data_IF_676849432270
#
_entry.id   IF_676849432270
#
_cell.length_a   1.000
_cell.length_b   1.000
_cell.length_c   1.000
_cell.angle_alpha   90.00
_cell.angle_beta   90.00
_cell.angle_gamma   90.00
#
_symmetry.space_group_name_H-M   'P 1'
#
loop_
_entity.id
_entity.type
_entity.pdbx_description
1 polymer ?
#
# COMPACT_ATOMS: atom_id res chain seq x y z
N UNK A 1 6.44 62.38 54.84
CA UNK A 1 6.29 62.59 54.01
C UNK A 1 6.91 62.02 52.52
N UNK A 2 6.80 61.66 51.34
CA UNK A 2 7.04 60.73 50.22
C UNK A 2 8.51 60.90 49.96
N UNK A 3 9.01 59.77 49.67
CA UNK A 3 10.11 59.82 48.48
C UNK A 3 9.60 58.32 48.04
N UNK A 4 9.64 58.44 46.61
CA UNK A 4 8.84 56.71 45.96
C UNK A 4 10.39 56.14 45.54
N UNK A 5 10.20 55.21 45.39
CA UNK A 5 11.73 54.17 44.90
C UNK A 5 10.66 53.68 44.13
N UNK A 6 10.57 53.16 42.28
CA UNK A 6 10.12 53.00 41.31
C UNK A 6 11.37 51.62 41.41
N UNK A 7 10.93 50.30 41.35
CA UNK A 7 11.92 48.87 40.60
C UNK A 7 11.33 48.99 39.89
N UNK A 8 11.69 49.05 38.67
CA UNK A 8 11.23 48.53 36.72
C UNK A 8 11.77 47.15 36.26
N UNK A 9 10.44 46.24 36.75
CA UNK A 9 10.65 44.83 36.70
C UNK A 9 10.23 44.66 35.30
N UNK A 10 11.21 44.29 34.13
CA UNK A 10 10.79 44.22 32.77
C UNK A 10 10.51 42.33 32.70
N UNK A 11 9.21 42.51 32.50
CA UNK A 11 9.01 41.07 32.14
C UNK A 11 9.39 40.59 30.46
N UNK A 12 10.16 40.02 30.23
CA UNK A 12 10.48 39.68 28.96
C UNK A 12 9.13 38.11 28.94
N UNK A 13 8.47 38.47 27.87
CA UNK A 13 7.33 36.92 27.53
C UNK A 13 8.07 36.67 26.58
N UNK A 14 8.99 35.62 26.97
CA UNK A 14 9.48 34.33 25.67
C UNK A 14 7.85 33.98 24.87
N UNK A 15 7.57 34.39 23.55
CA UNK A 15 6.60 33.89 22.75
C UNK A 15 7.52 32.47 22.39
N UNK A 16 6.99 31.17 22.79
CA UNK A 16 7.28 29.92 22.51
C UNK A 16 6.58 29.41 21.46
N UNK A 17 6.56 29.57 20.43
CA UNK A 17 6.58 29.26 19.52
C UNK A 17 6.70 27.56 19.71
N UNK A 18 5.60 27.12 19.74
CA UNK A 18 5.53 25.12 19.72
C UNK A 18 5.58 25.37 18.07
N UNK A 19 6.84 24.03 18.13
CA UNK A 19 6.70 23.67 16.40
C UNK A 19 6.09 22.54 17.14
N UNK A 20 5.24 22.02 15.70
CA UNK A 20 4.69 21.04 15.95
C UNK A 20 5.58 19.62 16.03
N UNK A 21 5.53 18.83 16.79
CA UNK A 21 5.92 17.78 16.97
C UNK A 21 6.30 16.81 15.58
N UNK A 22 7.24 16.30 15.50
CA UNK A 22 7.58 15.55 13.85
C UNK A 22 6.17 14.17 14.10
N UNK A 23 5.47 13.67 15.11
CA UNK A 23 4.87 12.97 14.86
C UNK A 23 3.16 13.62 14.69
N UNK A 24 2.86 14.70 14.76
CA UNK A 24 1.75 15.34 14.80
C UNK A 24 1.90 16.03 12.97
N UNK A 25 2.96 16.38 12.24
CA UNK A 25 3.01 16.13 10.91
C UNK A 25 2.84 14.43 10.05
N UNK A 26 2.88 14.02 10.94
CA UNK A 26 3.38 12.35 10.24
C UNK A 26 2.20 12.14 9.36
N UNK A 27 1.03 12.21 9.80
CA UNK A 27 -0.33 12.17 9.68
C UNK A 27 -0.72 12.38 8.53
N UNK A 28 -0.32 13.45 7.62
CA UNK A 28 -0.10 13.87 6.23
C UNK A 28 0.74 13.59 5.41
N UNK A 29 1.42 12.55 5.87
CA UNK A 29 2.91 12.58 4.79
C UNK A 29 2.07 11.07 4.21
N UNK A 30 2.56 11.11 3.01
CA UNK A 30 2.32 9.73 1.68
C UNK A 30 3.65 9.24 1.43
N UNK A 31 3.92 7.77 1.12
CA UNK A 31 5.28 7.55 0.76
C UNK A 31 4.61 6.54 -0.74
N UNK A 32 4.84 7.51 -1.84
CA UNK A 32 4.82 6.31 -3.03
C UNK A 32 5.92 5.86 -4.17
N UNK A 33 6.07 5.15 -3.94
CA UNK A 33 6.75 4.02 -4.89
C UNK A 33 6.69 4.05 -6.08
N UNK A 34 7.74 4.87 -7.39
CA UNK A 34 7.36 4.78 -8.61
C UNK A 34 8.33 4.02 -9.62
N UNK A 35 8.01 2.77 -10.31
CA UNK A 35 8.48 2.64 -11.02
C UNK A 35 9.66 3.75 -12.38
N UNK A 36 10.26 3.42 -12.59
CA UNK A 36 11.31 4.26 -13.65
C UNK A 36 12.00 3.48 -14.69
N UNK A 37 11.77 1.73 -14.66
CA UNK A 37 12.20 1.03 -15.54
C UNK A 37 11.17 0.54 -16.86
N UNK A 38 9.93 1.03 -16.79
CA UNK A 38 8.26 0.83 -17.87
C UNK A 38 7.91 2.23 -17.87
N UNK A 39 7.26 2.37 -19.03
CA UNK A 39 6.35 3.39 -18.78
C UNK A 39 5.11 2.52 -19.71
N UNK A 40 3.45 2.95 -18.93
CA UNK A 40 2.11 2.81 -19.58
C UNK A 40 1.14 3.43 -20.41
N UNK A 41 2.64 4.80 -20.83
CA UNK A 41 1.71 5.60 -21.48
C UNK A 41 0.50 5.46 -22.64
N UNK A 42 0.74 4.75 -23.70
CA UNK A 42 0.26 4.04 -24.79
C UNK A 42 -0.48 2.54 -24.08
N UNK A 43 -0.57 2.24 -23.18
CA UNK A 43 -1.66 1.10 -22.38
C UNK A 43 -0.88 -0.50 -22.23
N UNK A 44 0.24 -0.26 -23.15
CA UNK A 44 1.30 -1.51 -23.31
C UNK A 44 2.08 -0.96 -22.17
N UNK A 45 2.88 -2.11 -21.37
CA UNK A 45 3.83 -2.10 -20.65
C UNK A 45 5.03 -1.80 -21.72
N UNK A 46 5.48 -1.06 -21.79
CA UNK A 46 7.21 -0.73 -22.65
C UNK A 46 8.37 -0.50 -21.88
N UNK A 47 9.28 -1.46 -21.96
CA UNK A 47 10.62 -0.82 -21.36
C UNK A 47 11.35 0.54 -22.04
N UNK A 48 11.47 1.34 -21.23
CA UNK A 48 12.53 2.33 -21.52
C UNK A 48 13.77 2.45 -21.93
N UNK A 49 14.44 3.15 -22.79
CA UNK A 49 15.16 2.68 -23.31
C UNK A 49 16.58 2.94 -22.54
N UNK A 50 16.46 3.84 -21.07
CA UNK A 50 17.53 3.59 -19.99
C UNK A 50 16.57 3.95 -18.65
N UNK A 51 16.15 2.56 -18.57
CA UNK A 51 15.57 1.86 -17.15
C UNK A 51 16.55 2.55 -15.89
N UNK A 52 15.73 2.74 -15.08
CA UNK A 52 16.63 3.39 -13.43
C UNK A 52 15.73 2.32 -12.19
N UNK A 53 16.06 2.30 -11.42
CA UNK A 53 15.91 1.11 -10.38
C UNK A 53 14.51 1.66 -10.22
N UNK A 54 14.26 2.85 -9.89
CA UNK A 54 13.13 3.25 -9.26
C UNK A 54 13.18 4.70 -8.17
N UNK A 55 12.08 5.43 -7.85
CA UNK A 55 12.26 6.30 -6.89
C UNK A 55 11.20 6.08 -6.00
N UNK A 56 11.41 6.94 -4.68
CA UNK A 56 10.03 7.02 -3.78
C UNK A 56 10.03 8.49 -3.76
N UNK A 57 9.09 8.88 -3.67
CA UNK A 57 7.96 10.11 -3.25
C UNK A 57 7.57 10.14 -2.48
N UNK A 58 8.16 11.19 -1.08
CA UNK A 58 7.38 11.93 0.56
C UNK A 58 6.67 12.79 -0.13
N UNK A 59 5.00 12.97 0.34
CA UNK A 59 4.17 14.04 -0.33
C UNK A 59 3.46 14.19 1.40
N UNK A 60 3.57 15.59 1.41
CA UNK A 60 2.86 16.07 2.11
C UNK A 60 1.39 16.65 1.72
N UNK A 61 0.27 15.67 2.16
CA UNK A 61 -1.24 15.81 1.47
C UNK A 61 -1.59 17.56 2.16
N UNK A 62 -1.24 17.85 2.97
CA UNK A 62 -1.53 19.42 3.59
C UNK A 62 -0.66 20.36 2.92
N UNK A 63 0.28 20.37 2.23
CA UNK A 63 0.92 21.64 1.97
C UNK A 63 0.36 21.97 0.83
N UNK A 64 -0.11 23.25 0.14
CA UNK A 64 -0.59 23.86 -0.91
C UNK A 64 0.47 24.89 -1.49
N UNK A 65 0.92 24.65 -2.64
CA UNK A 65 0.54 23.16 -3.33
C UNK A 65 1.21 21.94 -2.67
N UNK A 66 0.69 20.48 -2.92
CA UNK A 66 1.16 19.31 -1.89
C UNK A 66 2.89 19.27 -3.34
N UNK A 67 4.17 19.51 -1.77
CA UNK A 67 5.49 19.22 -2.14
C UNK A 67 5.65 17.90 -2.15
N UNK A 68 6.26 17.24 -3.30
CA UNK A 68 7.19 15.93 -3.20
C UNK A 68 8.51 16.12 -2.81
N UNK A 69 9.28 15.55 -1.85
CA UNK A 69 10.72 15.11 -2.45
C UNK A 69 10.92 13.84 -2.19
N UNK A 70 12.02 13.66 -3.39
CA UNK A 70 12.60 12.47 -3.82
C UNK A 70 13.55 11.98 -3.81
N UNK A 71 13.77 10.72 -3.58
CA UNK A 71 14.75 10.01 -3.62
C UNK A 71 14.86 9.00 -4.76
N UNK A 72 15.99 8.79 -5.25
CA UNK A 72 16.41 7.99 -6.60
C UNK A 72 16.67 6.40 -6.61
N UNK A 73 16.62 6.03 -7.46
CA UNK A 73 17.80 4.64 -7.43
C UNK A 73 17.13 3.78 -6.12
N UNK A 74 16.00 3.66 -6.10
CA UNK A 74 15.60 2.53 -4.80
C UNK A 74 14.39 1.64 -5.58
N UNK A 75 14.86 0.29 -5.86
CA UNK A 75 14.28 -0.63 -6.52
C UNK A 75 13.05 -0.74 -6.12
N UNK A 76 11.97 -0.33 -7.03
CA UNK A 76 10.60 -0.97 -6.94
C UNK A 76 9.82 -0.97 -8.57
N UNK A 77 9.11 -2.07 -8.49
CA UNK A 77 7.86 -2.43 -9.53
C UNK A 77 6.55 -2.09 -9.71
N UNK A 78 6.14 -1.85 -11.20
CA UNK A 78 4.98 -1.97 -11.22
C UNK A 78 4.19 -3.37 -11.31
N UNK A 79 4.90 -4.35 -11.77
CA UNK A 79 4.35 -5.96 -11.58
C UNK A 79 4.39 -6.11 -9.48
N UNK A 80 3.93 -6.66 -9.16
CA UNK A 80 3.61 -6.42 -8.17
C UNK A 80 1.64 -6.20 -7.62
N UNK A 81 1.63 -6.47 -6.61
CA UNK A 81 0.39 -5.75 -5.74
C UNK A 81 0.83 -4.21 -5.04
N UNK A 82 -0.10 -3.18 -4.96
CA UNK A 82 0.55 -2.02 -4.11
C UNK A 82 0.64 -1.98 -3.28
N UNK A 83 0.76 -3.02 -2.53
CA UNK A 83 1.30 -2.80 -1.13
C UNK A 83 2.72 -3.03 -1.08
N UNK A 84 3.17 -2.81 -1.89
CA UNK A 84 5.10 -3.14 -2.09
C UNK A 84 5.80 -2.04 -0.85
N UNK A 85 5.02 -1.34 -0.24
CA UNK A 85 5.53 -0.12 0.96
C UNK A 85 4.92 0.01 1.82
N UNK A 86 5.60 0.07 3.04
CA UNK A 86 4.54 0.23 4.10
C UNK A 86 5.20 0.80 5.13
N UNK A 87 5.00 1.85 6.57
CA UNK A 87 5.28 2.84 6.94
C UNK A 87 5.75 1.49 8.21
N UNK A 88 6.93 1.93 9.07
CA UNK A 88 7.38 1.37 10.46
C UNK A 88 6.72 2.09 11.72
N UNK A 89 6.21 0.98 12.29
CA UNK A 89 5.20 1.90 13.42
C UNK A 89 5.71 2.53 14.03
N UNK A 90 5.34 3.49 14.80
CA UNK A 90 5.73 4.88 15.22
C UNK A 90 7.25 5.43 15.42
N UNK A 91 7.75 5.00 14.22
CA UNK A 91 9.25 5.56 13.49
C UNK A 91 9.09 6.34 12.66
N UNK A 92 10.08 6.96 12.39
CA UNK A 92 10.26 7.66 11.04
C UNK A 92 10.99 6.69 9.85
N UNK A 93 10.38 5.85 9.31
CA UNK A 93 10.63 5.03 8.65
C UNK A 93 9.69 4.14 7.62
N UNK A 94 10.26 3.79 6.46
CA UNK A 94 9.60 2.88 5.61
C UNK A 94 10.32 2.02 4.58
N UNK A 95 9.69 0.32 4.73
CA UNK A 95 10.26 -0.57 3.63
C UNK A 95 9.54 -0.50 2.88
N UNK A 96 10.72 -0.88 1.65
CA UNK A 96 9.91 -1.07 0.07
C UNK A 96 10.39 -2.25 -0.41
N UNK A 97 9.22 -3.22 -0.96
CA UNK A 97 10.26 -4.07 -1.54
C UNK A 97 9.53 -4.39 -3.09
N UNK A 98 10.63 -4.74 -4.01
CA UNK A 98 10.98 -5.01 -5.53
C UNK A 98 10.79 -5.93 -5.79
N UNK A 99 9.43 -6.45 -6.21
CA UNK A 99 8.82 -7.97 -6.81
C UNK A 99 9.79 -8.21 -7.88
N UNK A 100 9.67 -7.22 -9.04
CA UNK A 100 10.38 -7.63 -10.72
C UNK A 100 11.64 -6.74 -10.49
N UNK A 101 12.57 -6.74 -11.45
CA UNK A 101 13.60 -6.02 -11.85
C UNK A 101 13.51 -6.25 -13.08
N UNK A 102 14.51 -5.30 -14.13
CA UNK A 102 14.35 -5.55 -15.47
C UNK A 102 16.13 -5.80 -15.11
N UNK A 103 16.04 -7.03 -16.37
CA UNK A 103 17.24 -7.37 -17.41
C UNK A 103 17.58 -7.68 -18.73
N UNK A 104 18.35 -6.99 -19.31
CA UNK A 104 18.87 -7.38 -20.89
C UNK A 104 18.71 -9.19 -20.71
N UNK A 105 17.96 -9.87 -21.87
CA UNK A 105 18.25 -11.30 -22.35
C UNK A 105 18.21 -11.35 -23.52
N UNK A 106 18.82 -11.93 -24.25
CA UNK A 106 19.26 -12.62 -25.72
C UNK A 106 18.77 -10.54 -26.37
N UNK A 107 19.33 -9.52 -25.78
CA UNK A 107 19.26 -8.29 -26.30
C UNK A 107 17.99 -7.90 -26.16
N UNK A 108 16.86 -8.28 -25.19
CA UNK A 108 15.71 -8.21 -25.00
C UNK A 108 15.44 -7.50 -23.37
N UNK A 109 14.80 -6.54 -23.03
CA UNK A 109 14.65 -6.09 -21.78
C UNK A 109 13.55 -7.36 -21.59
N UNK A 110 13.52 -8.17 -20.52
CA UNK A 110 12.43 -8.77 -19.79
C UNK A 110 12.49 -7.93 -18.01
N UNK A 111 11.46 -8.54 -17.84
CA UNK A 111 11.08 -8.55 -16.29
C UNK A 111 11.23 -9.98 -15.55
N UNK A 112 12.09 -10.17 -14.36
CA UNK A 112 12.60 -11.37 -13.71
C UNK A 112 12.27 -10.65 -12.45
N UNK A 113 11.87 -11.71 -11.40
CA UNK A 113 11.32 -12.22 -10.32
C UNK A 113 12.69 -11.25 -9.45
N UNK A 114 12.99 -10.14 -8.57
CA UNK A 114 13.74 -9.81 -8.07
C UNK A 114 13.73 -9.88 -6.55
N UNK A 115 14.48 -9.80 -5.38
CA UNK A 115 15.12 -10.19 -3.96
C UNK A 115 14.93 -9.21 -2.94
N UNK A 116 14.86 -7.93 -3.58
CA UNK A 116 15.25 -6.47 -3.10
C UNK A 116 14.73 -6.04 -2.23
N UNK A 117 14.63 -5.48 -0.80
CA UNK A 117 14.21 -5.13 0.48
C UNK A 117 14.96 -4.27 0.65
N UNK A 118 14.34 -2.56 0.46
CA UNK A 118 15.01 -1.19 1.24
C UNK A 118 14.38 -0.54 2.27
N UNK A 119 15.20 -0.15 3.17
CA UNK A 119 14.83 0.65 4.54
C UNK A 119 15.38 2.13 4.04
N UNK A 120 14.50 2.75 4.68
CA UNK A 120 14.42 4.17 4.07
C UNK A 120 14.00 4.87 5.73
N UNK A 121 14.92 6.11 5.92
CA UNK A 121 14.55 6.70 6.61
C UNK A 121 13.72 8.21 6.46
N UNK A 122 12.87 9.18 7.21
CA UNK A 122 12.77 10.42 6.87
C UNK A 122 12.92 11.35 8.14
N UNK A 123 12.95 12.47 7.80
CA UNK A 123 13.02 13.50 8.76
C UNK A 123 12.18 14.63 8.91
N UNK A 124 12.14 15.47 10.11
CA UNK A 124 10.55 16.74 9.89
C UNK A 124 11.35 17.38 8.77
N UNK A 125 12.12 17.71 8.20
CA UNK A 125 12.63 18.54 6.88
C UNK A 125 11.97 17.60 5.27
N UNK A 126 11.25 16.57 5.49
CA UNK A 126 10.74 16.01 4.79
C UNK A 126 11.80 15.29 3.98
N UNK A 127 13.21 14.73 4.31
CA UNK A 127 13.92 14.79 3.34
C UNK A 127 14.52 12.99 3.49
N UNK A 128 14.22 12.30 2.35
CA UNK A 128 14.44 10.91 2.49
C UNK A 128 15.92 10.10 2.39
N UNK A 129 16.26 9.65 3.41
CA UNK A 129 17.37 8.24 3.30
C UNK A 129 17.18 7.18 3.33
N UNK A 130 18.17 6.52 2.44
CA UNK A 130 18.15 4.86 2.39
C UNK A 130 19.22 4.65 3.29
N UNK A 131 18.71 3.34 3.98
CA UNK A 131 19.82 3.10 5.52
C UNK A 131 20.29 1.75 5.21
N UNK A 132 19.47 0.95 4.15
CA UNK A 132 19.94 -0.50 4.26
C UNK A 132 19.38 -1.16 3.43
N UNK A 133 19.73 -2.11 2.51
CA UNK A 133 18.91 -2.75 1.65
C UNK A 133 19.52 -4.53 1.91
N UNK A 134 18.50 -5.38 2.08
CA UNK A 134 18.92 -6.52 2.20
C UNK A 134 18.34 -7.41 0.88
N UNK A 135 18.49 -9.16 0.91
CA UNK A 135 17.63 -9.48 0.08
C UNK A 135 17.43 -10.53 0.85
N UNK A 136 15.57 -10.80 0.58
CA UNK A 136 14.67 -11.85 0.86
C UNK A 136 14.36 -13.40 0.09
N UNK A 137 13.30 -13.32 0.02
CA UNK A 137 12.53 -14.62 -0.93
C UNK A 137 12.80 -13.94 -1.86
N UNK A 138 12.16 -14.69 -3.18
CA UNK A 138 12.24 -14.66 -4.29
C UNK A 138 10.63 -13.56 -5.31
N UNK A 139 10.98 -12.85 -5.30
CA UNK A 139 9.48 -11.74 -5.71
C UNK A 139 9.45 -11.10 -4.67
N UNK A 140 9.45 -10.56 -3.64
CA UNK A 140 8.92 -10.09 -2.71
C UNK A 140 7.87 -9.04 -3.01
N UNK A 141 6.43 -9.44 -2.16
CA UNK A 141 5.56 -8.67 -2.81
C UNK A 141 4.88 -8.07 -1.57
N UNK A 142 3.34 -7.84 -1.14
CA UNK A 142 3.43 -7.07 0.03
C UNK A 142 3.93 -7.78 1.44
N UNK A 143 3.85 -6.61 1.89
CA UNK A 143 4.95 -6.32 3.63
C UNK A 143 2.98 -5.95 4.58
N UNK A 144 3.65 -6.66 5.62
CA UNK A 144 2.54 -5.70 6.79
C UNK A 144 3.77 -5.71 8.00
N UNK A 145 3.70 -4.98 9.06
CA UNK A 145 4.47 -4.71 10.06
C UNK A 145 3.75 -5.32 11.46
N UNK A 146 4.25 -6.44 12.08
CA UNK A 146 4.07 -6.55 13.29
C UNK A 146 3.71 -5.28 14.57
N UNK A 147 2.96 -5.22 14.98
CA UNK A 147 2.12 -4.04 15.79
C UNK A 147 3.89 -3.57 17.11
N UNK A 148 5.02 -4.84 17.38
CA UNK A 148 5.93 -4.00 18.56
C UNK A 148 7.13 -3.34 17.66
N UNK A 149 6.53 -2.73 16.17
CA UNK A 149 7.12 -2.00 15.41
C UNK A 149 8.69 -2.40 15.11
N UNK A 150 9.48 -3.05 15.47
CA UNK A 150 10.56 -4.36 14.89
C UNK A 150 10.72 -5.21 14.25
N UNK A 151 9.58 -5.62 13.94
CA UNK A 151 8.80 -7.10 12.77
C UNK A 151 7.86 -6.86 11.71
N UNK A 152 8.38 -7.38 10.46
CA UNK A 152 7.39 -7.27 9.67
C UNK A 152 7.68 -8.51 8.67
N UNK A 153 6.32 -9.09 8.03
CA UNK A 153 6.34 -10.21 6.78
C UNK A 153 6.07 -9.97 6.04
N UNK A 154 6.93 -10.59 5.09
CA UNK A 154 7.13 -10.51 3.88
C UNK A 154 6.64 -11.54 2.77
N UNK A 155 5.39 -11.47 2.13
CA UNK A 155 5.34 -12.27 0.91
C UNK A 155 6.48 -12.55 0.19
N UNK A 156 7.00 -13.77 -0.75
CA UNK A 156 8.23 -13.60 -1.58
C UNK A 156 6.85 -14.95 -2.44
N UNK A 157 6.77 -13.89 -3.67
CA UNK A 157 5.66 -14.99 -4.48
C UNK A 157 5.97 -15.79 -5.24
N UNK A 158 7.08 -15.68 -6.00
CA UNK A 158 7.49 -16.90 -6.97
C UNK A 158 8.59 -18.02 -6.07
N UNK A 159 8.80 -17.41 -4.53
CA UNK A 159 9.19 -18.95 -3.40
C UNK A 159 8.55 -19.52 -2.85
N UNK A 160 6.98 -18.62 -2.76
CA UNK A 160 5.48 -19.53 -2.05
C UNK A 160 6.18 -19.38 -0.10
N UNK A 161 6.92 -18.21 -0.49
CA UNK A 161 7.48 -18.10 1.51
C UNK A 161 7.29 -16.93 1.60
N UNK A 162 7.27 -16.59 3.20
CA UNK A 162 7.01 -15.34 3.73
C UNK A 162 8.58 -15.44 4.60
N UNK A 163 9.26 -14.40 4.49
CA UNK A 163 10.16 -13.70 5.15
C UNK A 163 9.48 -13.12 6.65
N UNK A 164 9.89 -13.56 7.54
CA UNK A 164 10.07 -12.77 8.91
C UNK A 164 11.43 -11.77 9.11
N UNK A 165 11.43 -10.24 8.43
CA UNK A 165 12.22 -9.34 8.86
C UNK A 165 12.41 -8.59 10.02
N UNK A 166 13.82 -8.07 10.65
CA UNK A 166 14.12 -7.35 12.08
C UNK A 166 14.35 -5.39 11.11
N UNK A 167 14.16 -4.86 11.67
CA UNK A 167 13.91 -3.40 11.42
C UNK A 167 14.38 -3.24 12.65
N UNK A 168 15.76 -2.69 12.64
CA UNK A 168 16.70 -1.75 13.55
C UNK A 168 16.48 -0.50 13.31
N UNK A 169 17.52 0.41 13.99
CA UNK A 169 17.55 2.26 13.58
C UNK A 169 18.22 2.53 12.26
N UNK A 170 18.84 1.38 11.94
CA UNK A 170 19.55 1.87 10.58
C UNK A 170 19.72 0.06 9.44
N UNK A 171 19.45 -0.65 10.16
CA UNK A 171 19.67 -2.03 9.52
C UNK A 171 18.39 -2.44 8.99
N UNK A 172 18.40 -3.85 8.38
CA UNK A 172 17.15 -4.81 8.23
C UNK A 172 17.91 -5.96 8.34
N UNK A 173 17.34 -6.97 8.89
CA UNK A 173 17.55 -8.17 9.04
C UNK A 173 16.56 -9.66 8.75
N UNK A 174 16.95 -10.66 7.63
CA UNK A 174 15.91 -11.30 7.37
C UNK A 174 16.30 -12.32 8.42
N UNK A 175 15.12 -12.68 9.51
CA UNK A 175 15.26 -13.60 11.18
C UNK A 175 14.73 -15.16 10.07
N UNK A 176 14.26 -14.99 9.54
CA UNK A 176 13.55 -17.07 8.92
C UNK A 176 12.82 -16.30 7.97
N UNK A 177 12.79 -17.58 7.13
CA UNK A 177 11.69 -17.51 6.32
C UNK A 177 11.06 -18.59 6.51
N UNK A 178 9.39 -18.91 6.25
CA UNK A 178 8.87 -19.26 6.15
C UNK A 178 8.61 -20.53 4.82
N UNK A 179 7.96 -21.68 5.12
CA UNK A 179 7.51 -22.18 3.78
C UNK A 179 6.02 -22.15 3.80
N UNK A 180 5.18 -21.81 2.85
CA UNK A 180 3.52 -21.37 3.22
C UNK A 180 2.58 -21.51 2.10
N UNK A 181 2.86 -21.34 0.66
CA UNK A 181 2.79 -21.94 -0.55
C UNK A 181 3.26 -23.39 -1.44
N UNK A 182 2.12 -24.58 -1.74
CA UNK A 182 2.72 -24.98 -2.63
C UNK A 182 3.80 -24.72 -4.12
N UNK A 183 4.60 -25.50 -4.66
CA UNK A 183 5.60 -25.34 -5.41
C UNK A 183 4.62 -24.63 -7.00
N UNK A 184 3.13 -25.44 -7.18
CA UNK A 184 2.35 -25.13 -7.84
C UNK A 184 1.41 -23.54 -7.69
N UNK A 185 2.06 -22.87 -6.83
CA UNK A 185 1.02 -21.91 -5.91
C UNK A 185 1.85 -20.24 -5.83
N UNK A 186 1.44 -19.14 -6.00
CA UNK A 186 1.87 -18.12 -5.52
C UNK A 186 1.80 -17.01 -4.51
N UNK A 187 2.01 -16.34 -3.63
CA UNK A 187 1.81 -15.62 -2.71
C UNK A 187 1.67 -14.43 -2.91
N UNK A 188 0.64 -13.72 -3.10
CA UNK A 188 0.13 -12.34 -3.43
C UNK A 188 0.51 -11.05 -2.53
N UNK A 189 0.04 -11.56 -1.40
CA UNK A 189 -0.01 -10.32 -0.24
C UNK A 189 0.21 -11.09 0.90
N UNK A 190 0.41 -10.26 2.24
CA UNK A 190 0.34 -11.01 3.45
C UNK A 190 -0.15 -9.84 4.19
N UNK A 191 -1.29 -9.67 5.41
CA UNK A 191 -1.56 -8.61 5.82
C UNK A 191 -1.89 -9.10 7.43
N UNK A 192 -1.25 -8.47 8.16
CA UNK A 192 -1.43 -8.77 9.99
C UNK A 192 -2.58 -8.23 10.64
N UNK A 193 -3.24 -8.80 11.38
CA UNK A 193 -3.92 -8.36 12.11
C UNK A 193 -3.46 -7.33 13.51
N UNK A 194 -4.51 -6.18 13.78
CA UNK A 194 -4.19 -5.48 14.40
C UNK A 194 -3.50 -5.53 15.61
N UNK A 195 -3.83 -6.99 16.41
CA UNK A 195 -3.34 -7.18 17.66
C UNK A 195 -2.16 -8.23 17.61
N UNK A 196 -1.21 -8.42 16.41
CA UNK A 196 -0.88 -9.23 15.72
C UNK A 196 -0.58 -10.46 15.94
N UNK A 197 -1.68 -11.40 16.27
CA UNK A 197 -1.48 -12.60 16.78
C UNK A 197 -1.84 -13.48 15.79
N UNK A 198 -2.69 -13.00 14.75
CA UNK A 198 -3.04 -13.50 13.23
C UNK A 198 -2.50 -12.44 12.28
N UNK A 199 -2.36 -13.43 10.38
CA UNK A 199 -2.49 -13.08 9.28
C UNK A 199 -3.49 -13.50 8.31
N UNK A 200 -3.67 -12.49 6.99
CA UNK A 200 -4.14 -13.73 6.24
C UNK A 200 -3.23 -13.58 4.97
N UNK A 201 -2.78 -14.48 4.17
CA UNK A 201 -2.20 -14.24 3.20
C UNK A 201 -2.63 -14.88 1.62
N UNK A 202 -2.41 -14.44 0.87
CA UNK A 202 -2.95 -14.63 -0.40
C UNK A 202 -2.85 -15.67 -1.07
N UNK A 203 -3.19 -16.83 -1.72
CA UNK A 203 -2.49 -17.81 -2.34
C UNK A 203 -3.36 -17.67 -3.97
N UNK A 204 -2.78 -16.86 -5.16
CA UNK A 204 -3.50 -16.46 -6.28
C UNK A 204 -3.93 -17.72 -7.27
N UNK A 205 -3.14 -18.67 -7.26
CA UNK A 205 -2.95 -20.14 -8.48
C UNK A 205 -4.12 -20.78 -7.36
N UNK A 206 -3.78 -21.07 -6.25
CA UNK A 206 -4.95 -21.48 -5.37
C UNK A 206 -6.38 -21.66 -5.32
N UNK A 207 -6.53 -20.17 -5.39
CA UNK A 207 -7.66 -19.55 -5.31
C UNK A 207 -8.46 -19.00 -3.77
N UNK A 208 -6.97 -19.38 -2.65
CA UNK A 208 -7.04 -19.54 -1.25
C UNK A 208 -6.55 -18.43 -0.43
N UNK A 209 -7.22 -18.05 0.75
CA UNK A 209 -6.77 -16.69 1.34
C UNK A 209 -6.51 -17.93 2.65
N UNK A 210 -5.27 -17.88 3.32
CA UNK A 210 -4.94 -18.99 4.76
C UNK A 210 -5.04 -17.66 5.57
N UNK A 211 -5.55 -18.44 6.66
CA UNK A 211 -5.35 -17.36 8.03
C UNK A 211 -4.26 -18.09 8.77
N UNK A 212 -3.19 -17.27 9.04
CA UNK A 212 -2.10 -17.65 9.87
C UNK A 212 -2.36 -16.87 10.87
N UNK A 213 -2.06 -18.12 12.23
CA UNK A 213 -1.16 -17.84 13.58
C UNK A 213 0.14 -17.46 13.40
N UNK A 214 0.60 -15.94 14.21
CA UNK A 214 1.77 -15.72 14.88
C UNK A 214 1.97 -15.71 16.38
N UNK A 215 2.70 -16.86 16.29
CA UNK A 215 3.27 -17.68 17.80
C UNK A 215 3.85 -16.48 18.56
N UNK A 216 4.55 -16.96 19.93
CA UNK A 216 5.50 -15.86 20.71
C UNK A 216 6.57 -15.66 20.27
N UNK A 217 7.33 -16.84 19.39
CA UNK A 217 8.47 -16.75 18.84
C UNK A 217 8.28 -16.02 17.32
N UNK A 218 7.14 -15.51 17.04
CA UNK A 218 6.93 -14.99 16.04
C UNK A 218 6.86 -15.77 14.63
N UNK A 219 6.59 -17.38 14.35
CA UNK A 219 6.71 -18.26 13.86
C UNK A 219 5.07 -18.34 13.29
N UNK A 220 5.35 -18.57 11.90
CA UNK A 220 3.88 -18.76 11.06
C UNK A 220 3.32 -20.47 11.54
N UNK A 221 1.93 -20.65 11.80
CA UNK A 221 1.36 -21.19 11.86
C UNK A 221 0.05 -21.68 11.28
N UNK A 222 -0.51 -22.09 10.06
CA UNK A 222 -1.92 -22.03 8.98
C UNK A 222 -2.50 -23.09 9.95
N UNK A 223 -3.61 -21.96 10.37
CA UNK A 223 -5.25 -22.29 10.76
C UNK A 223 -6.16 -22.40 10.05
N UNK A 224 -6.34 -22.08 9.19
CA UNK A 224 -7.34 -22.06 7.85
C UNK A 224 -6.89 -22.08 6.79
N UNK A 225 -7.37 -22.57 5.50
CA UNK A 225 -7.17 -22.42 3.95
C UNK A 225 -9.10 -22.16 3.92
N UNK A 226 -8.90 -20.95 3.67
CA UNK A 226 -10.32 -20.66 3.05
C UNK A 226 -10.22 -20.25 0.98
N UNK A 227 -11.44 -20.82 0.91
CA UNK A 227 -11.53 -20.46 -0.80
C UNK A 227 -11.84 -19.40 -0.68
N UNK A 228 -11.76 -18.55 -0.70
CA UNK A 228 -12.17 -16.63 -1.45
C UNK A 228 -12.26 -16.69 -2.36
N UNK A 229 -12.03 -17.43 -3.55
CA UNK A 229 -12.30 -16.66 -5.02
C UNK A 229 -11.23 -16.85 -5.77
N UNK A 230 -11.63 -17.15 -7.22
CA UNK A 230 -10.68 -17.42 -7.72
C UNK A 230 -9.18 -16.04 -8.02
N UNK A 231 -7.86 -16.24 -7.76
CA UNK A 231 -7.17 -14.96 -7.97
C UNK A 231 -7.01 -13.95 -6.91
N UNK A 232 -7.23 -14.44 -5.96
CA UNK A 232 -7.05 -13.07 -4.60
C UNK A 232 -5.90 -12.85 -4.50
N UNK A 233 -5.74 -11.16 -4.55
CA UNK A 233 -5.03 -10.62 -4.73
C UNK A 233 -4.07 -9.75 -3.69
N UNK A 234 -5.06 -8.57 -3.57
CA UNK A 234 -4.86 -8.19 -1.98
C UNK A 234 -6.05 -8.25 -0.92
N UNK A 235 -5.11 -8.37 0.58
CA UNK A 235 -6.52 -8.17 1.40
C UNK A 235 -5.98 -7.32 2.86
N UNK A 236 -7.10 -6.40 2.85
CA UNK A 236 -7.24 -5.97 4.41
C UNK A 236 -7.80 -6.49 5.62
N UNK A 237 -7.17 -6.11 6.78
CA UNK A 237 -7.95 -6.37 7.87
C UNK A 237 -8.24 -4.99 8.32
N UNK A 238 -9.38 -5.11 8.66
CA UNK A 238 -10.15 -3.95 9.34
C UNK A 238 -9.37 -3.69 10.67
N UNK A 239 -9.30 -2.18 11.29
CA UNK A 239 -8.82 -1.71 12.38
C UNK A 239 -8.88 -2.55 13.83
N UNK A 240 -10.30 -2.88 14.12
CA UNK A 240 -10.35 -3.96 15.28
C UNK A 240 -10.18 -5.63 14.96
N UNK A 241 -9.60 -5.47 13.72
CA UNK A 241 -9.66 -6.87 13.86
C UNK A 241 -10.56 -7.97 13.32
N UNK A 242 -11.07 -7.73 13.15
CA UNK A 242 -12.90 -8.39 13.22
C UNK A 242 -13.41 -9.04 12.07
N UNK A 243 -13.05 -8.35 10.83
CA UNK A 243 -13.29 -8.59 9.67
C UNK A 243 -12.24 -8.18 8.68
N UNK A 244 -12.29 -8.95 7.42
CA UNK A 244 -11.49 -8.37 6.47
C UNK A 244 -12.09 -8.29 4.83
N UNK A 245 -11.16 -7.72 3.98
CA UNK A 245 -12.22 -8.12 2.63
C UNK A 245 -10.63 -8.43 1.50
N UNK A 246 -11.04 -9.00 0.91
CA UNK A 246 -9.96 -9.42 -0.65
C UNK A 246 -11.03 -8.85 -1.67
N UNK A 247 -9.71 -8.41 -2.54
CA UNK A 247 -10.09 -8.47 -3.97
C UNK A 247 -9.58 -9.57 -4.48
N UNK A 248 -10.94 -10.20 -5.27
CA UNK A 248 -10.50 -11.09 -6.40
C UNK A 248 -10.54 -11.17 -7.60
N UNK A 249 -9.43 -10.56 -7.89
CA UNK A 249 -9.07 -9.81 -9.87
C UNK A 249 -9.75 -11.11 -10.72
N UNK A 250 -9.46 -12.10 -10.92
CA UNK A 250 -10.34 -12.92 -12.17
C UNK A 250 -11.40 -13.04 -11.53
N UNK A 251 -12.29 -12.83 -10.99
CA UNK A 251 -14.05 -12.88 -10.77
C UNK A 251 -14.68 -11.71 -10.75
N UNK A 252 -13.68 -10.77 -10.47
CA UNK A 252 -14.33 -9.46 -10.69
C UNK A 252 -15.05 -9.32 -9.26
N UNK A 253 -14.69 -9.70 -8.39
CA UNK A 253 -15.43 -9.88 -6.71
C UNK A 253 -14.89 -8.91 -5.35
N UNK A 254 -15.24 -8.08 -4.71
CA UNK A 254 -14.62 -8.36 -3.18
C UNK A 254 -15.56 -9.25 -2.38
N UNK A 255 -14.78 -10.26 -1.51
CA UNK A 255 -14.74 -11.35 -0.57
C UNK A 255 -15.08 -11.15 0.52
N UNK A 256 -15.63 -10.69 1.52
CA UNK A 256 -15.79 -10.38 2.95
C UNK A 256 -15.88 -11.42 3.80
N UNK A 257 -14.75 -11.43 4.39
CA UNK A 257 -14.53 -12.45 5.77
C UNK A 257 -15.27 -11.83 6.81
N UNK A 258 -15.46 -12.82 7.75
CA UNK A 258 -15.82 -12.10 9.59
C UNK A 258 -14.64 -13.48 10.04
N UNK A 259 -14.04 -12.54 10.80
CA UNK A 259 -12.93 -13.14 11.99
C UNK A 259 -12.94 -13.09 13.13
N UNK A 260 -14.29 -13.10 13.84
CA UNK A 260 -14.64 -13.71 14.73
C UNK A 260 -14.72 -14.86 15.43
N UNK A 261 -15.32 -15.71 14.12
CA UNK A 261 -15.51 -17.07 14.57
C UNK A 261 -14.26 -18.20 14.41
N UNK A 262 -14.27 -18.90 14.49
CA UNK A 262 -13.06 -20.17 14.48
C UNK A 262 -13.42 -21.61 14.18
N UNK A 263 -13.98 -21.56 12.92
CA UNK A 263 -13.58 -21.44 11.66
C UNK A 263 -14.11 -19.56 11.27
N UNK A 264 -12.67 -19.21 10.34
CA UNK A 264 -13.05 -17.72 9.79
C UNK A 264 -14.23 -18.32 8.98
N UNK A 265 -15.07 -17.29 8.26
CA UNK A 265 -16.34 -17.64 7.57
C UNK A 265 -16.19 -16.39 6.13
N UNK A 266 -16.41 -17.03 5.50
CA UNK A 266 -16.84 -15.85 3.90
C UNK A 266 -18.29 -15.50 4.45
N UNK A 267 -18.50 -14.19 4.74
CA UNK A 267 -19.98 -13.68 4.76
C UNK A 267 -20.52 -12.85 3.58
N UNK A 268 -19.70 -12.40 2.44
CA UNK A 268 -20.59 -12.17 1.48
C UNK A 268 -19.36 -11.87 -0.05
N UNK A 269 -20.19 -12.22 -0.74
CA UNK A 269 -18.93 -12.14 -2.26
C UNK A 269 -19.77 -10.85 -2.97
N UNK A 270 -19.66 -9.64 -3.27
CA UNK A 270 -19.85 -8.67 -4.14
C UNK A 270 -19.41 -8.19 -5.30
N UNK A 271 -20.38 -8.21 -6.47
CA UNK A 271 -19.62 -7.95 -7.87
C UNK A 271 -18.96 -6.34 -7.47
N UNK A 272 -18.02 -5.96 -8.66
CA UNK A 272 -17.39 -4.81 -9.00
C UNK A 272 -17.11 -4.92 -9.86
N UNK A 273 -16.27 -3.97 -10.63
CA UNK A 273 -15.51 -3.40 -11.84
C UNK A 273 -14.31 -4.80 -12.01
N UNK A 274 -13.74 -4.47 -13.51
CA UNK A 274 -12.67 -5.32 -14.02
C UNK A 274 -11.38 -5.50 -13.07
N UNK A 275 -10.97 -6.44 -13.04
CA UNK A 275 -9.37 -6.03 -12.20
C UNK A 275 -9.23 -5.26 -10.90
N UNK A 276 -9.91 -6.17 -9.91
CA UNK A 276 -10.50 -4.99 -8.60
C UNK A 276 -8.55 -5.39 -8.35
N UNK A 277 -7.64 -4.66 -7.85
CA UNK A 277 -6.22 -4.60 -7.51
C UNK A 277 -6.23 -3.70 -6.43
N UNK A 278 -6.11 -2.46 -6.16
CA UNK A 278 -5.98 -1.78 -4.74
C UNK A 278 -6.81 -1.90 -3.83
N UNK A 279 -7.36 -2.36 -2.81
CA UNK A 279 -8.36 -1.94 -1.22
C UNK A 279 -7.78 -1.03 -0.47
N UNK A 280 -8.33 -0.60 -0.17
CA UNK A 280 -8.58 0.05 1.70
C UNK A 280 -9.36 0.46 2.20
N UNK A 281 -9.13 0.51 3.54
CA UNK A 281 -10.67 0.64 4.03
C UNK A 281 -10.69 1.59 4.99
N UNK A 282 -11.63 2.47 4.82
CA UNK A 282 -11.69 3.73 6.14
C UNK A 282 -11.44 3.91 7.47
N UNK A 283 -10.70 4.77 7.79
CA UNK A 283 -10.39 4.91 9.53
C UNK A 283 -11.45 4.31 10.22
N UNK A 284 -12.53 4.92 10.18
CA UNK A 284 -14.00 4.39 10.76
C UNK A 284 -14.25 2.84 10.80
N UNK A 285 -13.84 2.28 9.45
CA UNK A 285 -14.30 0.84 9.09
C UNK A 285 -15.46 0.98 8.34
N UNK A 286 -16.45 2.02 8.26
CA UNK A 286 -17.23 2.16 7.54
C UNK A 286 -17.31 1.89 5.90
N UNK A 287 -16.11 2.50 6.10
CA UNK A 287 -15.94 2.28 4.08
C UNK A 287 -14.96 2.03 3.35
N UNK A 288 -15.37 1.59 1.94
CA UNK A 288 -14.09 0.46 1.27
C UNK A 288 -14.10 0.84 0.04
N UNK A 289 -12.80 1.30 -0.36
CA UNK A 289 -12.44 1.82 -1.54
C UNK A 289 -11.86 0.27 -2.47
N UNK A 290 -12.05 0.53 -3.53
CA UNK A 290 -11.51 -0.89 -4.47
C UNK A 290 -10.87 0.20 -5.76
N UNK A 291 -9.85 0.22 -6.47
CA UNK A 291 -9.60 0.93 -8.14
C UNK A 291 -9.87 -0.59 -8.88
N UNK A 292 -10.60 -0.93 -9.78
CA UNK A 292 -10.88 -1.37 -10.71
C UNK A 292 -10.19 -0.88 -12.03
N UNK A 293 -9.27 -1.73 -12.74
CA UNK A 293 -8.69 -1.55 -14.11
C UNK A 293 -9.31 -1.40 -15.07
N UNK A 294 -10.62 -1.87 -15.69
CA UNK A 294 -11.87 -1.98 -16.56
C UNK A 294 -10.92 -2.51 -17.99
N UNK A 295 -11.16 -1.52 -18.73
CA UNK A 295 -10.43 -1.34 -19.94
C UNK A 295 -8.77 -0.48 -19.87
N UNK A 296 -8.67 0.38 -18.57
CA UNK A 296 -7.60 1.21 -18.53
C UNK A 296 -6.28 0.39 -19.10
N UNK A 297 -5.81 -0.42 -18.64
CA UNK A 297 -4.24 -0.99 -19.13
C UNK A 297 -5.11 -1.79 -20.17
N UNK A 298 -5.26 -1.94 -20.85
CA UNK A 298 -5.74 -2.91 -22.06
C UNK A 298 -5.01 -2.33 -23.19
N UNK A 299 -4.20 -3.05 -23.90
CA UNK A 299 -2.94 -2.82 -25.22
C UNK A 299 -3.81 -3.02 -26.44
N UNK A 300 -4.71 -4.56 -26.56
CA UNK A 300 -5.32 -4.91 -27.84
C UNK A 300 -6.41 -4.00 -28.19
N UNK A 301 -6.66 -3.54 -29.23
CA UNK A 301 -7.35 -2.36 -29.59
C UNK A 301 -8.26 -2.88 -30.45
N UNK A 302 -8.83 -4.49 -30.89
CA UNK A 302 -9.62 -5.15 -30.81
C UNK A 302 -10.67 -5.41 -29.89
N UNK A 303 -9.94 -5.53 -28.53
CA UNK A 303 -10.40 -6.06 -27.24
C UNK A 303 -11.71 -5.02 -26.99
N UNK A 304 -12.64 -6.01 -26.75
CA UNK A 304 -14.40 -4.81 -26.42
C UNK A 304 -14.09 -3.83 -25.34
N UNK A 305 -13.21 -4.46 -24.28
CA UNK A 305 -12.92 -3.36 -23.25
C UNK A 305 -11.64 -2.42 -23.41
N UNK A 306 -11.46 -2.36 -24.56
CA UNK A 306 -10.37 -1.47 -24.95
C UNK A 306 -10.50 0.16 -24.71
N UNK A 307 -9.58 0.75 -23.97
CA UNK A 307 -9.95 2.17 -23.95
C UNK A 307 -10.86 2.71 -23.07
N UNK A 308 -11.62 1.82 -22.25
CA UNK A 308 -12.73 2.39 -21.31
C UNK A 308 -11.75 2.79 -20.22
N UNK A 309 -12.13 3.52 -19.47
CA UNK A 309 -11.43 4.28 -18.28
C UNK A 309 -11.86 3.24 -16.68
N UNK A 310 -10.64 3.54 -16.07
CA UNK A 310 -10.56 2.55 -14.96
C UNK A 310 -12.03 3.62 -13.95
N UNK A 311 -11.66 2.71 -13.14
CA UNK A 311 -13.56 2.97 -11.74
C UNK A 311 -12.84 2.31 -10.51
N UNK A 312 -12.76 3.93 -9.72
CA UNK A 312 -13.08 3.76 -8.35
C UNK A 312 -14.65 3.30 -7.69
N UNK A 313 -14.28 2.11 -7.21
CA UNK A 313 -15.76 1.73 -6.18
C UNK A 313 -15.62 2.13 -4.84
N UNK A 314 -17.00 2.81 -4.27
CA UNK A 314 -17.08 2.92 -2.73
C UNK A 314 -18.44 1.82 -2.54
N UNK A 315 -17.40 1.42 -1.49
CA UNK A 315 -18.62 0.38 -1.02
C UNK A 315 -18.47 0.73 0.71
N UNK A 316 -19.88 0.77 0.80
CA UNK A 316 -20.60 0.87 2.68
C UNK A 316 -20.73 -0.43 3.07
N UNK A 317 -19.95 -0.49 4.24
CA UNK A 317 -20.34 -1.15 5.05
C UNK A 317 -21.49 -0.84 6.44
N UNK A 318 -22.47 -1.78 6.34
CA UNK A 318 -23.84 -1.41 7.15
C UNK A 318 -23.30 -2.02 8.98
N UNK A 319 -24.32 -1.48 9.39
CA UNK A 319 -24.07 -2.16 11.38
C UNK A 319 -24.36 -3.45 11.09
N UNK A 320 -25.19 -4.61 10.80
CA UNK A 320 -25.39 -5.69 10.25
C UNK A 320 -24.14 -6.27 9.99
N UNK A 321 -23.19 -5.45 9.79
CA UNK A 321 -22.01 -6.19 9.08
C UNK A 321 -21.75 -6.24 7.24
N UNK A 322 -22.09 -6.15 6.61
CA UNK A 322 -22.81 -6.19 5.65
C UNK A 322 -21.82 -5.04 4.68
N UNK A 323 -21.86 -5.81 3.23
CA UNK A 323 -21.25 -4.39 2.63
C UNK A 323 -21.87 -4.55 1.14
N UNK A 324 -22.12 -3.68 0.26
CA UNK A 324 -22.72 -2.91 -0.38
C UNK A 324 -22.20 -1.98 -1.24
N UNK A 325 -21.55 -2.15 -2.40
CA UNK A 325 -21.46 -1.07 -3.58
C UNK A 325 -22.38 0.10 -3.62
N UNK A 326 -22.08 1.13 -2.80
CA UNK A 326 -22.70 2.51 -2.75
C UNK A 326 -22.65 3.75 -4.33
N UNK A 327 -21.58 3.99 -4.52
CA UNK A 327 -21.25 4.57 -6.15
C UNK A 327 -20.09 3.94 -6.15
N UNK A 328 -20.02 4.30 -7.50
CA UNK A 328 -18.53 4.14 -8.75
C UNK A 328 -18.31 5.90 -9.16
N UNK A 329 -17.34 5.93 -9.28
CA UNK A 329 -16.47 7.17 -10.60
C UNK A 329 -15.64 6.54 -11.60
N UNK A 330 -15.42 6.91 -12.28
CA UNK A 330 -14.31 6.79 -13.61
C UNK A 330 -13.47 7.65 -13.09
N UNK A 331 -12.07 6.85 -13.12
CA UNK A 331 -10.56 7.56 -13.40
C UNK A 331 -10.00 7.20 -14.06
N UNK A 332 -8.86 8.12 -14.72
CA UNK A 332 -8.11 7.96 -15.27
C UNK A 332 -6.63 7.63 -15.42
N UNK A 333 -5.42 6.89 -16.18
CA UNK A 333 -4.82 6.78 -15.91
C UNK A 333 -3.95 5.40 -15.73
N UNK A 334 -5.04 4.45 -15.01
CA UNK A 334 -5.00 2.64 -14.83
C UNK A 334 -4.12 2.94 -13.20
N UNK A 335 -4.76 3.37 -12.17
CA UNK A 335 -4.85 3.75 -11.05
C UNK A 335 -4.56 2.17 -10.12
N UNK A 336 -3.07 1.99 -9.90
CA UNK A 336 -2.32 0.84 -9.04
C UNK A 336 -3.27 1.27 -7.60
N UNK A 337 -3.50 2.37 -7.02
CA UNK A 337 -3.62 1.97 -5.42
C UNK A 337 -4.75 3.40 -5.76
N UNK A 338 -5.92 3.33 -4.65
CA UNK A 338 -6.67 4.37 -4.18
C UNK A 338 -6.72 3.85 -2.48
N UNK A 339 -6.35 5.30 -1.91
CA UNK A 339 -5.86 5.03 -0.47
C UNK A 339 -6.80 6.58 0.35
N UNK A 340 -7.32 6.14 1.71
CA UNK A 340 -8.25 7.26 2.40
C UNK A 340 -6.88 7.79 2.92
N UNK A 341 -7.23 9.53 3.37
CA UNK A 341 -5.93 9.51 4.27
C UNK A 341 -6.13 9.10 5.77
N UNK A 342 -5.32 9.31 6.66
CA UNK A 342 -5.67 9.29 8.41
C UNK A 342 -6.45 9.52 8.59
N UNK A 343 -7.40 10.87 8.26
CA UNK A 343 -8.29 11.68 9.04
C UNK A 343 -9.79 11.31 8.20
N UNK A 344 -10.14 10.09 6.98
CA UNK A 344 -10.99 9.88 6.23
C UNK A 344 -11.71 10.71 5.58
N UNK A 345 -10.65 11.87 5.37
CA UNK A 345 -11.55 13.05 4.56
C UNK A 345 -11.20 13.47 3.47
N UNK A 346 -10.36 12.58 2.51
CA UNK A 346 -9.97 12.48 1.32
C UNK A 346 -9.06 10.69 1.03
N UNK A 347 -9.54 10.73 -0.30
CA UNK A 347 -8.59 9.85 -0.78
C UNK A 347 -7.67 10.17 -2.03
N UNK A 348 -6.56 9.82 -2.02
CA UNK A 348 -5.07 9.96 -2.90
C UNK A 348 -5.52 8.49 -3.76
N UNK A 349 -5.39 8.62 -5.07
CA UNK A 349 -5.57 8.07 -6.44
C UNK A 349 -4.02 8.13 -7.41
N UNK A 350 -3.38 6.85 -7.56
CA UNK A 350 -2.42 6.65 -8.20
C UNK A 350 -3.04 7.32 -10.02
N UNK A 351 -1.98 7.62 -10.73
CA UNK A 351 -2.04 7.82 -12.33
C UNK A 351 -1.29 7.27 -12.76
N UNK A 352 -0.89 5.70 -12.67
CA UNK A 352 0.41 5.10 -12.96
C UNK A 352 0.83 5.82 -14.35
N UNK A 353 0.00 5.77 -15.79
CA UNK A 353 0.43 5.63 -16.81
C UNK A 353 0.45 7.58 -17.01
N UNK A 354 0.03 8.37 -16.08
CA UNK A 354 -0.33 9.49 -16.25
C UNK A 354 1.45 9.98 -15.19
N UNK A 355 2.05 9.43 -14.33
CA UNK A 355 2.97 9.99 -13.40
C UNK A 355 2.30 10.90 -12.12
N UNK A 356 1.09 10.84 -12.04
CA UNK A 356 0.61 11.66 -10.90
C UNK A 356 -0.20 11.13 -10.31
N UNK A 357 -0.56 11.37 -8.96
CA UNK A 357 -1.67 10.83 -7.99
C UNK A 357 -2.64 12.83 -7.95
N UNK A 358 -3.88 11.81 -7.66
CA UNK A 358 -4.88 12.91 -7.56
C UNK A 358 -5.53 12.91 -6.29
N UNK A 359 -5.92 14.12 -5.43
CA UNK A 359 -6.57 13.94 -4.32
C UNK A 359 -7.91 14.20 -4.77
N UNK A 360 -8.60 13.27 -3.91
CA UNK A 360 -10.02 13.25 -4.02
C UNK A 360 -10.57 13.48 -2.69
N UNK A 361 -11.93 14.93 -2.26
CA UNK A 361 -12.24 15.18 -0.92
C UNK A 361 -13.25 13.79 -1.43
N UNK A 362 -13.53 13.56 0.03
CA UNK A 362 -14.41 12.43 0.65
C UNK A 362 -15.44 13.28 1.86
N UNK A 363 -17.10 12.77 1.43
CA UNK A 363 -17.69 13.09 2.08
C UNK A 363 -19.13 11.95 2.46
N UNK A 364 -19.02 11.61 3.09
CA UNK A 364 -20.49 10.41 3.09
C UNK A 364 -20.69 9.41 1.71
N UNK A 365 -19.22 9.04 0.97
CA UNK A 365 -20.05 8.38 -0.11
C UNK A 365 -19.87 8.82 -1.58
N UNK A 366 -19.82 10.44 -1.49
CA UNK A 366 -19.76 11.59 -2.63
C UNK A 366 -17.60 11.12 -2.44
N UNK A 367 -17.58 11.39 -3.84
CA UNK A 367 -15.84 11.65 -4.39
C UNK A 367 -16.01 13.16 -5.00
N UNK A 368 -14.88 13.72 -4.44
CA UNK A 368 -14.66 15.34 -5.39
C UNK A 368 -13.83 14.94 -5.67
N UNK A 369 -13.39 15.12 -6.74
CA UNK A 369 -11.90 15.42 -7.78
C UNK A 369 -11.33 17.35 -7.11
N UNK A 370 -10.69 17.37 -6.57
CA UNK A 370 -9.91 18.35 -6.15
C UNK A 370 -9.28 19.41 -7.19
N UNK A 371 -9.05 18.23 -8.35
CA UNK A 371 -8.20 19.31 -10.23
C UNK A 371 -6.81 19.65 -9.70
N UNK A 372 -6.07 18.98 -8.34
CA UNK A 372 -4.68 18.81 -8.36
C UNK A 372 -4.10 17.64 -8.50
N UNK A 373 -2.80 18.05 -9.39
CA UNK A 373 -2.40 16.73 -9.71
C UNK A 373 -0.75 16.47 -9.38
N UNK A 374 -0.62 15.65 -8.53
CA UNK A 374 0.47 15.98 -7.56
C UNK A 374 1.92 14.86 -8.86
N UNK A 375 2.75 15.92 -9.42
CA UNK A 375 3.88 15.14 -10.11
C UNK A 375 4.47 13.93 -9.25
N UNK A 376 5.00 12.67 -9.98
CA UNK A 376 5.75 11.82 -9.19
C UNK A 376 6.80 11.21 -10.06
N UNK A 377 7.91 10.96 -9.92
CA UNK A 377 9.60 10.82 -10.53
C UNK A 377 8.96 8.92 -10.77
N UNK A 378 8.29 8.53 -11.90
CA UNK A 378 8.15 7.57 -12.74
C UNK A 378 6.35 7.09 -12.39
N UNK A 379 6.39 6.20 -13.15
CA UNK A 379 4.96 5.34 -12.97
C UNK A 379 4.69 4.96 -11.54
N UNK A 380 3.74 5.84 -10.55
CA UNK A 380 3.44 5.30 -9.48
C UNK A 380 2.90 4.01 -9.71
N UNK A 381 3.50 2.86 -8.72
CA UNK A 381 3.42 1.83 -8.10
C UNK A 381 2.61 1.48 -6.84
N UNK A 382 2.75 1.71 -5.74
CA UNK A 382 2.17 1.77 -4.45
C UNK A 382 2.42 3.00 -3.22
N UNK A 383 1.52 2.95 -2.14
CA UNK A 383 1.93 4.37 -1.75
C UNK A 383 1.33 3.55 -0.12
N UNK A 384 1.69 3.97 0.89
CA UNK A 384 1.29 4.26 2.09
C UNK A 384 1.64 5.33 2.38
N UNK A 385 0.64 5.59 4.10
CA UNK A 385 0.62 6.53 4.79
C UNK A 385 1.01 6.05 6.25
#
# INVERSE_FOLDING_TARGET
>A
MNLASISLSAFLLANLVSMPSVLARSDSLLFCANDQTVTYATREMIFLENPRLGSISLIDLDATPPAASTIQSIPCSVIGPPTSIARVPNRPMIVVTCAMRSQKINNRWQHIPNRKVSLLSFDSTQKLELLDQIEVGLQPTGLSFHPDGKHAYIANRADGTVSLIRVDQRTLKEVTRFKIAKPTDSLAHIELSPDGRHALATLQQAGETILLEIQDNLALRIVQRIPSGPSPYSVRINRDGKWAVIADVSANTLTLLDLQGSPATITQQIQVGNLPEGIDISPDGEWIVVNCMEGANIANKEHPLYGQPARLYLIKRNNAGEIRVHSSQTTTGAPQFALFTPDGRKLVVSHTRLRTLSTLTFNNGQLTDTGHRIPVDGEPVAACR
#
